data_IF_954681188200
#
_entry.id   IF_954681188200
#
_cell.length_a   1.000
_cell.length_b   1.000
_cell.length_c   1.000
_cell.angle_alpha   90.00
_cell.angle_beta   90.00
_cell.angle_gamma   90.00
#
_symmetry.space_group_name_H-M   'P 1'
#
loop_
_entity.id
_entity.type
_entity.pdbx_description
1 polymer ?
#
# COMPACT_ATOMS: atom_id res chain seq x y z
N UNK A 1 13.67 -1.63 1.18
CA UNK A 1 12.03 -2.02 0.70
C UNK A 1 11.00 -1.24 1.54
N UNK A 2 9.95 -0.58 0.75
CA UNK A 2 9.20 0.59 1.73
C UNK A 2 7.66 0.06 1.48
N UNK A 3 6.73 0.00 2.46
CA UNK A 3 5.70 -0.02 2.15
C UNK A 3 4.41 0.93 3.11
N UNK A 4 3.29 1.26 2.30
CA UNK A 4 2.37 1.84 2.56
C UNK A 4 1.15 1.54 3.15
N UNK A 5 0.90 1.06 4.37
CA UNK A 5 -0.68 -0.13 4.74
C UNK A 5 -1.17 0.56 4.74
N UNK A 6 -2.98 0.26 4.62
CA UNK A 6 -4.10 0.56 4.91
C UNK A 6 -4.53 1.03 6.89
N UNK A 7 -5.64 1.12 6.88
CA UNK A 7 -5.93 1.02 8.47
C UNK A 7 -6.10 -0.81 9.33
N UNK A 8 -6.01 -1.45 8.04
CA UNK A 8 -6.50 -2.56 9.13
C UNK A 8 -5.57 -3.73 8.68
N UNK A 9 -4.24 -2.97 8.18
CA UNK A 9 -2.98 -3.61 8.09
C UNK A 9 -1.78 -3.50 9.22
N UNK A 10 -2.56 -3.65 10.17
CA UNK A 10 -1.83 -3.46 11.27
C UNK A 10 -0.68 -4.54 11.58
N UNK A 11 -0.59 -5.85 11.27
CA UNK A 11 0.06 -6.71 11.38
C UNK A 11 0.99 -6.60 10.51
N UNK A 12 1.32 -5.73 9.05
CA UNK A 12 2.55 -5.46 8.17
C UNK A 12 2.93 -4.62 9.07
N UNK A 13 2.24 -3.49 9.73
CA UNK A 13 2.96 -2.25 10.37
C UNK A 13 4.21 -3.34 11.56
N UNK A 14 3.68 -4.45 12.13
CA UNK A 14 4.35 -4.82 13.02
C UNK A 14 5.51 -6.03 12.61
N UNK A 15 5.19 -6.19 11.82
CA UNK A 15 6.15 -7.01 11.21
C UNK A 15 7.36 -6.10 10.36
N UNK A 16 7.08 -5.20 9.83
CA UNK A 16 7.94 -3.59 10.00
C UNK A 16 8.85 -3.26 11.34
N UNK A 17 8.42 -3.73 12.31
CA UNK A 17 8.97 -3.23 13.28
C UNK A 17 8.37 -2.10 14.88
N UNK A 18 6.89 -2.07 14.32
CA UNK A 18 6.42 -1.27 15.09
C UNK A 18 5.73 -1.91 16.37
N UNK A 19 5.85 -1.45 17.35
CA UNK A 19 5.44 -2.17 18.71
C UNK A 19 3.71 -2.27 19.01
N UNK A 20 3.15 -3.33 19.66
CA UNK A 20 1.78 -2.82 20.13
C UNK A 20 1.91 -1.88 21.08
N UNK A 21 3.14 -1.56 22.16
CA UNK A 21 2.61 -0.75 22.57
C UNK A 21 3.40 0.95 22.26
N UNK A 22 3.73 1.06 20.74
CA UNK A 22 3.76 2.42 19.79
C UNK A 22 2.15 2.25 19.06
N UNK A 23 1.43 1.29 18.98
CA UNK A 23 0.32 1.21 18.63
C UNK A 23 -0.70 1.66 19.39
N UNK A 24 -0.96 0.91 20.58
CA UNK A 24 -2.07 1.40 21.69
C UNK A 24 -1.67 2.67 22.00
N UNK A 25 -0.53 3.13 22.13
CA UNK A 25 -0.15 4.89 22.62
C UNK A 25 -0.60 5.70 21.64
N UNK A 26 -0.65 5.56 19.99
CA UNK A 26 -0.98 5.84 19.18
C UNK A 26 -2.20 6.01 19.26
N UNK A 27 -3.09 4.75 19.35
CA UNK A 27 -4.58 5.11 19.47
C UNK A 27 -5.10 5.73 20.70
N UNK A 28 -4.60 5.45 21.56
CA UNK A 28 -4.86 6.21 23.18
C UNK A 28 -4.41 7.82 22.73
N UNK A 29 -4.05 8.06 21.78
CA UNK A 29 -3.39 10.06 21.99
C UNK A 29 -2.88 10.31 23.07
N UNK A 30 -1.58 9.29 23.47
CA UNK A 30 -0.97 9.56 24.42
C UNK A 30 0.32 10.59 23.83
N UNK A 31 0.65 10.95 24.54
CA UNK A 31 1.76 12.08 24.42
C UNK A 31 3.17 11.66 24.49
N UNK A 32 3.29 10.91 24.46
CA UNK A 32 4.44 9.82 24.23
C UNK A 32 4.17 8.78 23.07
N UNK A 33 3.24 8.97 22.16
CA UNK A 33 3.13 8.31 20.98
C UNK A 33 4.00 8.73 19.60
N UNK A 34 4.05 8.00 18.86
CA UNK A 34 4.65 8.30 17.57
C UNK A 34 3.92 9.97 17.26
N UNK A 35 2.87 9.95 17.40
CA UNK A 35 2.26 11.20 16.82
C UNK A 35 1.95 12.39 17.97
N UNK A 36 2.57 12.13 19.15
CA UNK A 36 2.15 13.23 20.53
C UNK A 36 0.90 13.55 20.52
N UNK A 37 0.34 12.75 20.46
CA UNK A 37 -1.81 12.65 20.62
C UNK A 37 -2.10 13.48 19.72
N UNK A 38 -1.10 13.78 18.17
CA UNK A 38 -1.96 14.87 17.01
C UNK A 38 -2.72 14.26 16.07
N UNK A 39 -2.22 12.92 16.14
CA UNK A 39 -3.45 11.71 15.25
C UNK A 39 -3.37 10.75 15.82
N UNK A 40 -4.42 9.89 14.86
CA UNK A 40 -5.40 8.38 15.81
C UNK A 40 -5.26 7.68 14.27
N UNK A 41 -5.29 6.10 15.17
CA UNK A 41 -4.89 5.82 14.19
C UNK A 41 -3.36 5.51 13.66
N UNK A 42 -3.39 4.38 12.72
CA UNK A 42 -2.17 4.07 12.77
C UNK A 42 -1.42 5.32 11.46
N UNK A 43 -1.82 6.48 11.24
CA UNK A 43 -1.52 7.42 10.91
C UNK A 43 0.09 8.12 11.65
N UNK A 44 0.94 7.25 11.07
CA UNK A 44 2.69 7.68 11.55
C UNK A 44 3.08 6.70 10.71
N UNK A 45 4.34 7.63 9.95
CA UNK A 45 5.84 6.76 9.23
C UNK A 45 6.83 6.51 10.09
N UNK A 46 7.58 5.43 9.31
CA UNK A 46 9.00 5.73 9.67
C UNK A 46 9.94 4.98 8.49
N UNK A 47 10.56 6.39 7.70
CA UNK A 47 11.09 6.46 6.46
C UNK A 47 12.54 7.18 6.26
N UNK A 48 13.25 7.38 7.74
CA UNK A 48 14.05 7.97 7.65
C UNK A 48 15.21 7.69 6.81
N UNK A 49 16.53 7.60 7.62
CA UNK A 49 17.54 6.93 6.96
C UNK A 49 17.85 5.58 6.36
N UNK A 50 18.04 5.24 5.29
CA UNK A 50 17.99 3.94 5.11
C UNK A 50 18.19 2.30 6.36
N UNK A 51 19.62 2.78 6.83
CA UNK A 51 19.79 2.07 7.47
C UNK A 51 19.13 2.28 8.99
N UNK A 52 18.08 2.74 9.35
CA UNK A 52 17.33 3.44 10.65
C UNK A 52 16.53 3.51 10.52
N UNK A 53 15.73 3.38 9.56
CA UNK A 53 14.37 3.59 9.55
C UNK A 53 13.33 1.88 9.18
N UNK A 54 12.55 1.85 9.59
CA UNK A 54 11.62 0.43 9.36
C UNK A 54 10.33 0.27 8.30
N UNK A 55 11.21 1.78 7.69
CA UNK A 55 10.41 1.53 5.94
C UNK A 55 9.30 1.63 6.16
N UNK A 56 8.03 2.11 6.63
CA UNK A 56 7.11 2.51 5.92
C UNK A 56 6.46 3.72 6.26
N UNK A 57 4.84 4.15 5.39
CA UNK A 57 4.61 5.07 5.31
C UNK A 57 3.00 4.92 5.85
N UNK A 58 2.64 5.84 6.95
CA UNK A 58 1.78 5.96 7.51
C UNK A 58 0.43 5.97 6.53
N UNK A 59 -0.91 5.55 6.71
CA UNK A 59 -1.65 5.93 5.77
C UNK A 59 -1.84 7.18 5.83
N UNK A 60 -3.06 7.84 5.04
CA UNK A 60 -3.83 9.17 5.57
C UNK A 60 -5.05 8.34 5.00
N UNK A 61 -5.92 9.56 5.77
CA UNK A 61 -7.79 9.17 5.44
C UNK A 61 -8.01 9.90 3.87
N UNK A 62 -7.46 10.16 3.12
CA UNK A 62 -7.81 10.36 1.65
C UNK A 62 -7.72 9.00 1.07
N UNK A 63 -8.58 7.87 0.65
CA UNK A 63 -8.59 6.51 -0.04
C UNK A 63 -7.97 6.92 -1.11
N UNK A 64 -6.44 5.94 -1.56
CA UNK A 64 -5.75 5.64 -3.08
C UNK A 64 -5.05 6.58 -3.23
N UNK A 65 -4.92 8.12 -2.17
CA UNK A 65 -3.87 9.18 -2.50
C UNK A 65 -2.47 8.62 -2.11
N UNK A 66 -2.16 7.24 -1.41
CA UNK A 66 -0.94 6.49 -1.30
C UNK A 66 -0.96 6.36 -2.66
N UNK A 67 -1.02 5.43 -3.13
CA UNK A 67 -0.85 5.12 -4.61
C UNK A 67 0.24 6.51 -5.76
N UNK A 68 -0.29 7.48 -5.82
CA UNK A 68 0.43 8.24 -6.43
C UNK A 68 1.85 8.96 -5.01
N UNK A 69 1.52 8.91 -4.42
CA UNK A 69 2.74 9.29 -3.13
C UNK A 69 3.76 8.24 -3.27
N UNK A 70 3.58 6.66 -2.95
CA UNK A 70 4.08 5.73 -3.09
C UNK A 70 4.89 5.46 -4.81
N UNK A 71 3.98 5.79 -5.89
CA UNK A 71 5.04 6.23 -6.83
C UNK A 71 6.41 7.19 -6.86
N UNK A 72 5.75 8.03 -6.56
CA UNK A 72 6.76 8.97 -6.04
C UNK A 72 7.73 8.56 -5.44
N UNK A 73 8.03 7.87 -4.41
CA UNK A 73 8.70 7.37 -3.43
C UNK A 73 9.59 6.40 -4.09
N UNK A 74 8.68 5.35 -5.05
CA UNK A 74 9.62 4.47 -5.64
C UNK A 74 10.08 4.78 -7.09
N UNK A 75 9.77 5.93 -7.91
CA UNK A 75 10.40 6.97 -8.44
C UNK A 75 11.89 7.40 -8.04
N UNK A 76 11.77 7.66 -6.79
CA UNK A 76 13.03 8.22 -6.57
C UNK A 76 13.98 7.05 -6.13
N UNK A 77 14.05 5.87 -6.18
CA UNK A 77 14.50 4.30 -6.45
C UNK A 77 15.38 4.65 -7.46
N UNK A 78 14.38 4.93 -8.36
CA UNK A 78 14.93 4.51 -9.58
C UNK A 78 16.02 5.51 -10.18
N UNK A 79 15.66 6.86 -10.16
CA UNK A 79 16.40 7.82 -9.99
C UNK A 79 18.07 7.83 -8.89
N UNK A 80 17.91 6.98 -8.61
CA UNK A 80 19.10 6.79 -7.54
C UNK A 80 20.02 5.79 -7.75
N UNK A 81 19.46 4.76 -8.87
CA UNK A 81 19.75 3.32 -8.99
C UNK A 81 19.62 2.60 -7.74
N UNK A 82 18.70 2.80 -6.61
CA UNK A 82 18.60 2.04 -5.76
C UNK A 82 17.84 0.59 -5.85
N UNK A 83 18.18 -0.62 -5.46
CA UNK A 83 17.73 -1.73 -5.64
C UNK A 83 16.60 -2.02 -4.65
N UNK A 84 15.57 -1.18 -4.58
CA UNK A 84 14.23 -1.30 -3.31
C UNK A 84 12.81 -1.48 -4.45
N UNK A 85 11.97 -2.01 -3.47
CA UNK A 85 10.44 -1.83 -4.26
C UNK A 85 9.85 -0.82 -2.87
N UNK A 86 8.90 -0.70 -3.35
CA UNK A 86 7.45 -0.17 -2.84
C UNK A 86 6.60 -1.02 -2.90
N UNK A 87 5.86 -1.49 -1.85
CA UNK A 87 4.51 -1.81 -1.74
C UNK A 87 3.12 -0.74 -0.75
N UNK A 88 1.93 -0.96 -1.39
CA UNK A 88 1.18 0.02 -1.26
C UNK A 88 -0.11 -0.84 -1.04
N UNK A 89 -0.91 -0.59 -0.09
CA UNK A 89 -1.88 -1.64 0.72
C UNK A 89 -3.46 -0.14 0.07
N UNK A 90 -4.23 -0.77 -0.74
CA UNK A 90 -5.83 -0.35 -0.79
C UNK A 90 -6.74 -0.98 -0.72
N UNK A 91 -7.74 -0.05 -0.98
CA UNK A 91 -9.13 -1.41 -0.36
C UNK A 91 -9.75 -1.37 -1.71
N UNK A 92 -10.79 -2.20 -2.15
CA UNK A 92 -11.43 -2.52 -3.19
C UNK A 92 -12.24 -1.24 -3.31
N UNK A 93 -12.73 -0.39 -2.89
CA UNK A 93 -13.37 1.13 -3.31
C UNK A 93 -12.65 2.35 -3.12
N UNK A 94 -11.17 2.32 -2.78
CA UNK A 94 -10.17 3.27 -3.23
C UNK A 94 -9.93 2.98 -5.16
N UNK A 95 -10.11 1.96 -5.43
CA UNK A 95 -9.79 1.77 -6.90
C UNK A 95 -10.64 2.32 -8.12
N UNK A 96 -11.96 3.01 -7.20
CA UNK A 96 -12.74 3.96 -7.87
C UNK A 96 -12.20 5.66 -7.54
N UNK A 97 -11.24 6.09 -7.11
CA UNK A 97 -11.06 7.46 -7.19
C UNK A 97 -9.91 7.81 -7.94
N UNK A 98 -10.07 9.20 -8.80
CA UNK A 98 -8.92 9.53 -9.13
C UNK A 98 -7.27 9.22 -9.02
N UNK A 99 -7.01 10.04 -7.75
CA UNK A 99 -5.93 9.42 -7.21
C UNK A 99 -4.91 8.03 -7.72
N UNK A 100 -6.36 6.80 -7.16
CA UNK A 100 -5.86 5.59 -7.50
C UNK A 100 -5.58 5.49 -9.26
N UNK A 101 -6.56 5.87 -10.12
CA UNK A 101 -6.25 5.73 -11.12
C UNK A 101 -4.99 6.58 -11.67
N UNK A 102 -4.89 7.75 -11.41
CA UNK A 102 -3.82 8.78 -11.59
C UNK A 102 -2.49 8.06 -11.41
N UNK A 103 -2.23 7.45 -10.27
CA UNK A 103 -1.40 7.18 -9.45
C UNK A 103 -0.85 5.82 -9.93
N UNK A 104 -1.44 5.05 -10.34
CA UNK A 104 -1.38 3.80 -10.86
C UNK A 104 -0.39 3.98 -12.43
N UNK A 105 -1.69 5.02 -13.11
CA UNK A 105 -1.32 5.25 -14.58
C UNK A 105 0.31 5.87 -14.46
N UNK A 106 0.34 6.89 -13.82
CA UNK A 106 1.77 7.22 -13.43
C UNK A 106 3.30 6.30 -13.44
N UNK A 107 2.67 5.37 -12.47
CA UNK A 107 3.73 4.28 -11.79
C UNK A 107 4.41 3.38 -13.14
N UNK A 108 3.14 2.89 -13.88
CA UNK A 108 2.97 2.30 -15.25
C UNK A 108 4.31 2.83 -15.87
N UNK A 109 3.47 4.22 -16.39
CA UNK A 109 4.55 4.82 -17.39
C UNK A 109 6.12 5.00 -17.14
N UNK A 110 6.26 5.23 -15.89
CA UNK A 110 7.54 5.36 -15.19
C UNK A 110 8.25 4.16 -14.84
N UNK A 111 7.79 2.97 -15.32
CA UNK A 111 8.26 1.81 -14.94
C UNK A 111 8.74 1.67 -13.09
N UNK A 112 7.81 2.67 -12.40
CA UNK A 112 7.76 2.60 -11.02
C UNK A 112 8.07 1.19 -10.08
N UNK A 113 8.88 0.57 -9.66
CA UNK A 113 9.10 -0.37 -8.66
C UNK A 113 8.33 -0.36 -7.74
N UNK A 114 7.28 -0.20 -7.79
CA UNK A 114 5.75 -0.43 -6.90
C UNK A 114 4.85 -1.53 -7.00
N UNK A 115 4.34 -1.98 -6.30
CA UNK A 115 3.73 -3.37 -6.18
C UNK A 115 2.48 -2.56 -5.19
N UNK A 116 1.10 -2.38 -5.60
CA UNK A 116 -0.29 -2.54 -5.21
C UNK A 116 -1.03 -3.76 -5.32
N UNK A 117 -1.47 -3.62 -3.59
CA UNK A 117 -2.18 -4.73 -3.06
C UNK A 117 -3.80 -4.61 -3.12
N UNK A 118 -4.16 -5.02 -3.73
CA UNK A 118 -6.18 -4.07 -3.65
C UNK A 118 -6.61 -5.35 -2.49
N UNK A 119 -6.78 -5.02 -1.43
CA UNK A 119 -7.45 -6.07 -1.02
C UNK A 119 -9.28 -5.85 -0.82
N UNK A 120 -10.14 -6.59 -1.40
CA UNK A 120 -11.45 -7.04 -1.74
C UNK A 120 -12.16 -7.31 -0.58
N UNK A 121 -12.62 -6.93 0.30
CA UNK A 121 -13.79 -7.95 1.09
C UNK A 121 -14.91 -7.28 0.48
N UNK A 122 -15.25 -6.87 -0.64
CA UNK A 122 -16.65 -6.95 -0.85
C UNK A 122 -17.30 -5.62 -0.86
N UNK A 123 -16.87 -4.37 0.20
CA UNK A 123 -17.61 -3.25 0.49
C UNK A 123 -16.36 -2.36 0.46
N UNK A 124 -16.92 -1.06 0.12
CA UNK A 124 -16.36 0.60 0.24
C UNK A 124 -17.45 0.80 0.92
N UNK A 125 -17.09 0.41 2.54
CA UNK A 125 -17.90 0.96 3.79
C UNK A 125 -19.07 0.32 3.38
N UNK A 126 -20.51 0.55 2.61
CA UNK A 126 -21.30 0.50 2.85
C UNK A 126 -22.02 -0.03 1.05
N UNK A 127 -21.21 0.12 0.23
CA UNK A 127 -21.31 -0.36 -0.74
C UNK A 127 -20.68 -1.08 -1.61
N UNK A 128 -21.36 -2.48 -1.80
CA UNK A 128 -20.77 -3.22 -2.54
C UNK A 128 -20.31 -3.47 -3.42
N UNK A 129 -19.33 -3.95 -4.27
CA UNK A 129 -18.38 -4.08 -5.30
C UNK A 129 -19.66 -4.19 -6.75
N UNK A 130 -20.58 -4.54 -7.04
CA UNK A 130 -21.40 -4.55 -8.14
C UNK A 130 -21.82 -3.08 -8.12
N UNK A 131 -21.93 -2.17 -7.01
CA UNK A 131 -22.08 -0.67 -7.96
C UNK A 131 -21.05 0.23 -7.60
N UNK A 132 -19.70 -0.44 -7.97
CA UNK A 132 -18.48 0.24 -7.80
C UNK A 132 -18.01 0.17 -8.91
N UNK A 133 -17.75 -0.98 -9.32
CA UNK A 133 -17.59 -1.52 -10.35
C UNK A 133 -18.30 -2.21 -11.80
N UNK A 134 -17.64 -2.32 -13.19
CA UNK A 134 -18.41 -3.39 -14.17
C UNK A 134 -17.31 -4.17 -13.99
N UNK A 135 -16.58 -3.93 -13.97
CA UNK A 135 -15.26 -5.02 -13.89
C UNK A 135 -15.58 -6.12 -13.45
N UNK A 136 -15.44 -7.52 -13.61
CA UNK A 136 -15.77 -9.07 -12.94
C UNK A 136 -14.67 -8.97 -11.87
N UNK A 137 -13.86 -8.76 -11.65
CA UNK A 137 -12.46 -8.74 -11.23
C UNK A 137 -11.38 -7.36 -11.08
N UNK A 138 -11.14 -7.01 -9.92
CA UNK A 138 -10.63 -6.31 -9.59
C UNK A 138 -9.13 -6.13 -10.54
N UNK A 139 -8.67 -7.47 -10.99
CA UNK A 139 -7.41 -7.91 -11.44
C UNK A 139 -7.69 -7.19 -13.13
N UNK A 140 -8.49 -7.18 -13.58
CA UNK A 140 -9.24 -6.79 -14.97
C UNK A 140 -8.74 -5.40 -15.65
N UNK A 141 -8.73 -4.43 -14.09
CA UNK A 141 -8.17 -3.10 -14.56
C UNK A 141 -6.51 -2.70 -14.37
N UNK A 142 -5.76 -3.60 -14.40
CA UNK A 142 -4.37 -3.86 -14.44
C UNK A 142 -4.08 -3.66 -15.83
N UNK A 143 -4.96 -4.61 -17.15
CA UNK A 143 -4.96 -4.42 -18.14
C UNK A 143 -4.83 -3.10 -19.26
N UNK A 144 -5.75 -2.92 -18.44
CA UNK A 144 -6.36 -1.16 -18.84
C UNK A 144 -5.13 -0.19 -18.94
N UNK A 145 -3.88 -0.61 -17.27
CA UNK A 145 -2.57 0.11 -16.92
C UNK A 145 -1.27 -0.33 -18.08
N UNK A 146 -1.55 -1.70 -18.86
CA UNK A 146 -0.72 -2.18 -19.31
C UNK A 146 0.32 -2.68 -18.22
N UNK A 147 0.12 -2.97 -17.10
CA UNK A 147 0.81 -3.89 -15.85
C UNK A 147 0.28 -5.17 -15.70
N UNK A 148 1.37 -6.14 -15.36
CA UNK A 148 0.67 -7.54 -14.52
C UNK A 148 -0.34 -7.18 -13.37
N UNK A 149 -1.03 -8.38 -13.36
CA UNK A 149 -1.90 -7.95 -12.49
C UNK A 149 -2.00 -9.77 -12.07
N UNK A 150 -1.92 -10.04 -10.49
CA UNK A 150 -2.51 -11.37 -9.64
C UNK A 150 -2.68 -11.62 -9.05
N UNK A 151 -4.31 -12.71 -9.01
CA UNK A 151 -5.13 -12.68 -7.86
C UNK A 151 -4.69 -13.79 -6.83
N UNK A 152 -4.75 -13.69 -5.43
CA UNK A 152 -4.64 -15.00 -4.48
C UNK A 152 -6.05 -14.71 -3.77
N UNK A 153 -6.63 -16.53 -3.13
CA UNK A 153 -7.42 -16.17 -1.75
C UNK A 153 -6.65 -14.96 -0.57
N UNK A 154 -7.36 -14.47 -0.20
CA UNK A 154 -6.43 -13.19 0.87
C UNK A 154 -6.18 -14.07 2.31
N UNK A 155 -7.27 -15.25 2.32
CA UNK A 155 -7.35 -16.26 3.38
C UNK A 155 -6.45 -16.72 3.63
N UNK A 156 -5.52 -17.50 2.37
CA UNK A 156 -4.19 -18.12 2.21
C UNK A 156 -3.33 -17.65 2.29
N UNK A 157 -2.56 -17.76 3.29
CA UNK A 157 -1.20 -16.80 3.78
C UNK A 157 -0.31 -17.26 2.76
N UNK A 158 0.20 -18.91 2.24
CA UNK A 158 0.79 -19.19 1.27
C UNK A 158 1.19 -18.52 -0.04
N UNK A 159 -0.68 -18.34 -0.26
CA UNK A 159 -0.83 -18.14 -1.88
C UNK A 159 -0.71 -16.68 -1.61
N UNK A 160 -0.87 -15.79 -0.59
CA UNK A 160 -0.70 -14.66 -1.20
C UNK A 160 0.86 -14.03 -1.21
N UNK A 161 1.67 -14.76 -0.22
CA UNK A 161 3.24 -14.80 0.08
C UNK A 161 3.57 -14.85 -1.25
N UNK A 162 3.13 -15.84 -2.15
CA UNK A 162 3.92 -16.20 -3.38
C UNK A 162 3.59 -15.31 -4.46
N UNK A 163 2.41 -14.81 -4.71
CA UNK A 163 1.82 -13.70 -5.49
C UNK A 163 2.43 -12.78 -4.87
N UNK A 164 2.75 -12.03 -3.50
CA UNK A 164 3.53 -10.97 -3.81
C UNK A 164 4.67 -10.92 -3.96
N UNK A 165 5.25 -12.42 -3.55
CA UNK A 165 6.82 -12.32 -3.40
C UNK A 165 7.21 -12.19 -5.12
N UNK A 166 6.60 -12.71 -6.34
CA UNK A 166 6.71 -12.61 -7.72
C UNK A 166 6.36 -11.43 -7.62
N UNK A 167 5.71 -10.56 -7.39
CA UNK A 167 5.11 -9.18 -7.88
C UNK A 167 6.42 -8.07 -7.50
N UNK A 168 6.80 -8.57 -6.25
CA UNK A 168 8.03 -8.31 -5.67
C UNK A 168 9.14 -7.69 -7.05
N UNK A 169 9.62 -9.38 -6.86
CA UNK A 169 10.79 -9.73 -7.62
C UNK A 169 10.60 -9.22 -9.19
N UNK A 170 9.45 -9.25 -9.54
CA UNK A 170 9.06 -8.55 -10.82
C UNK A 170 9.81 -6.93 -11.21
N UNK A 171 9.05 -6.46 -10.24
CA UNK A 171 9.04 -4.82 -9.59
C UNK A 171 10.66 -4.52 -9.51
N UNK A 172 11.25 -5.45 -8.37
CA UNK A 172 12.85 -5.25 -8.62
C UNK A 172 13.54 -5.34 -9.79
N UNK A 173 13.25 -6.25 -10.75
CA UNK A 173 14.12 -6.32 -12.03
C UNK A 173 13.79 -5.45 -13.16
N UNK A 174 12.14 -4.32 -13.29
CA UNK A 174 11.94 -3.36 -14.07
C UNK A 174 11.17 -3.77 -15.00
#
# INVERSE_FOLDING_TARGET
DVMSPLIRNLGAMLVKGATPVEVLKQYMAKGDSPTRGRELNIHFGDIGEAEKTRGFLGQISPLGDMVPVMAGVTLSFNMRGEDRVGLVYVGDGATSTGAFHEGINFAAVNRCPLVVIVENNGYAYSTPTSKQTLAKQFIDKAIGYGIPGEQADGNDVLAVYDVTKRAVDRARRG
#
